data_IF_778437763788
#
_entry.id   IF_778437763788
#
_cell.length_a   1.000
_cell.length_b   1.000
_cell.length_c   1.000
_cell.angle_alpha   90.00
_cell.angle_beta   90.00
_cell.angle_gamma   90.00
#
_symmetry.space_group_name_H-M   'P 1'
#
loop_
_entity.id
_entity.type
_entity.pdbx_description
1 polymer ?
#
# COMPACT_ATOMS: atom_id res chain seq x y z
N UNK A 1 -17.56 29.99 22.82
CA UNK A 1 -17.41 30.49 21.90
C UNK A 1 -16.09 30.74 21.46
N UNK A 2 -15.70 29.81 20.88
CA UNK A 2 -13.84 29.14 20.73
C UNK A 2 -13.91 29.93 19.53
N UNK A 3 -13.44 30.97 19.53
CA UNK A 3 -12.46 31.61 18.16
C UNK A 3 -11.37 30.31 17.57
N UNK A 4 -11.87 29.23 16.86
CA UNK A 4 -11.35 28.40 16.19
C UNK A 4 -10.49 29.10 15.00
N UNK A 5 -8.90 30.40 14.76
CA UNK A 5 -8.50 30.99 14.30
C UNK A 5 -8.31 29.76 13.03
N UNK A 6 -8.94 30.81 11.80
CA UNK A 6 -9.43 30.15 10.49
C UNK A 6 -7.51 29.79 9.76
N UNK A 7 -7.08 29.92 10.41
CA UNK A 7 -5.35 29.78 9.81
C UNK A 7 -5.16 29.01 10.43
N UNK A 8 -5.13 28.22 11.17
CA UNK A 8 -4.82 27.03 11.69
C UNK A 8 -5.84 26.32 10.64
N UNK A 9 -6.54 26.02 10.16
CA UNK A 9 -7.79 24.77 9.44
C UNK A 9 -7.27 24.77 8.02
N UNK A 10 -6.81 26.02 7.53
CA UNK A 10 -6.14 26.24 6.17
C UNK A 10 -4.81 25.57 5.71
N UNK A 11 -3.73 25.55 6.98
CA UNK A 11 -2.29 24.83 7.46
C UNK A 11 -2.54 23.14 7.38
N UNK A 12 -3.86 23.16 8.29
CA UNK A 12 -3.66 21.33 7.77
C UNK A 12 -4.40 20.74 7.07
N UNK A 13 -5.27 21.49 6.29
CA UNK A 13 -6.10 21.10 5.21
C UNK A 13 -5.43 21.16 4.02
N UNK A 14 -3.93 22.11 3.80
CA UNK A 14 -2.82 22.31 2.68
C UNK A 14 -1.90 20.35 3.04
N UNK A 15 -1.81 20.31 4.33
CA UNK A 15 -0.44 19.29 4.66
C UNK A 15 -1.64 18.06 4.46
N UNK A 16 -2.04 18.25 5.06
CA UNK A 16 -3.00 16.71 4.53
C UNK A 16 -3.41 16.27 3.26
N UNK A 17 -3.49 17.26 2.45
CA UNK A 17 -3.56 17.33 1.20
C UNK A 17 -2.06 16.73 -0.22
N UNK A 18 -0.80 17.32 0.85
CA UNK A 18 0.51 17.19 0.52
C UNK A 18 1.07 15.55 1.09
N UNK A 19 0.67 15.43 2.07
CA UNK A 19 1.03 14.24 2.31
C UNK A 19 0.07 12.75 1.53
N UNK A 20 -0.98 13.24 1.82
CA UNK A 20 -1.64 12.14 0.84
C UNK A 20 -0.98 11.60 -0.47
N UNK A 21 -0.58 12.79 -0.98
CA UNK A 21 0.35 12.81 -2.69
C UNK A 21 1.47 12.01 -2.40
N UNK A 22 2.44 12.90 -1.42
CA UNK A 22 3.74 11.64 -0.98
C UNK A 22 3.07 10.31 -0.77
N UNK A 23 2.28 9.63 -0.30
CA UNK A 23 1.90 8.47 0.23
C UNK A 23 1.31 7.69 -0.68
N UNK A 24 0.52 8.49 -2.10
CA UNK A 24 0.28 7.65 -3.09
C UNK A 24 1.37 7.57 -3.49
N UNK A 25 2.56 8.62 -4.12
CA UNK A 25 3.72 8.51 -4.97
C UNK A 25 4.89 7.21 -4.14
N UNK A 26 4.79 7.18 -2.84
CA UNK A 26 5.68 5.72 -2.41
C UNK A 26 4.71 4.78 -2.38
N UNK A 27 3.55 4.70 -2.14
CA UNK A 27 3.12 3.60 -2.35
C UNK A 27 3.11 2.89 -4.30
N UNK A 28 2.89 3.78 -4.95
CA UNK A 28 3.24 3.48 -6.22
C UNK A 28 4.60 3.05 -6.34
N UNK A 29 5.49 3.81 -6.29
CA UNK A 29 7.02 3.57 -6.26
C UNK A 29 7.61 2.08 -5.60
N UNK A 30 6.93 1.58 -4.61
CA UNK A 30 7.12 0.89 -3.56
C UNK A 30 6.06 -0.52 -4.25
N UNK A 31 4.80 -0.30 -5.22
CA UNK A 31 4.32 -1.74 -6.11
C UNK A 31 5.19 -1.74 -7.13
N UNK A 32 6.13 -0.97 -7.63
CA UNK A 32 6.78 -1.09 -8.46
C UNK A 32 8.31 -1.66 -8.54
N UNK A 33 8.86 -1.31 -7.49
CA UNK A 33 10.05 -2.17 -6.55
C UNK A 33 9.78 -3.13 -6.20
N UNK A 34 8.42 -3.64 -5.77
CA UNK A 34 7.99 -4.85 -5.64
C UNK A 34 7.90 -6.11 -6.61
N UNK A 35 7.36 -5.30 -7.76
CA UNK A 35 7.11 -6.16 -9.24
C UNK A 35 8.60 -6.03 -9.89
N UNK A 36 9.44 -5.23 -9.69
CA UNK A 36 11.16 -5.72 -9.98
C UNK A 36 11.74 -7.03 -8.95
N UNK A 37 11.85 -6.95 -7.83
CA UNK A 37 11.44 -7.66 -7.03
C UNK A 37 11.28 -9.13 -6.97
N UNK A 38 10.13 -9.41 -7.67
CA UNK A 38 9.24 -10.56 -8.17
C UNK A 38 9.68 -11.03 -9.41
N UNK A 39 9.97 -10.41 -10.16
CA UNK A 39 10.15 -10.39 -11.64
C UNK A 39 11.99 -11.21 -11.27
N UNK A 40 13.18 -10.34 -10.68
CA UNK A 40 14.25 -10.78 -10.44
C UNK A 40 14.22 -12.29 -9.53
N UNK A 41 13.33 -12.42 -8.46
CA UNK A 41 13.26 -13.35 -8.08
C UNK A 41 12.86 -14.89 -8.65
N UNK A 42 11.73 -14.28 -9.69
CA UNK A 42 11.57 -15.64 -10.90
C UNK A 42 12.68 -15.42 -11.49
N UNK A 43 13.47 -14.96 -12.26
CA UNK A 43 14.33 -15.22 -12.98
C UNK A 43 15.72 -16.12 -12.00
N UNK A 44 15.47 -15.33 -10.47
CA UNK A 44 16.70 -16.46 -10.20
C UNK A 44 15.98 -18.19 -10.01
N UNK A 45 16.28 -18.76 -10.66
CA UNK A 45 16.20 -20.39 -10.93
C UNK A 45 16.31 -21.02 -10.42
N UNK A 46 17.15 -20.93 -8.88
CA UNK A 46 17.83 -21.78 -8.28
C UNK A 46 16.64 -22.13 -7.00
N UNK A 47 15.68 -21.75 -7.35
CA UNK A 47 14.48 -22.20 -6.18
C UNK A 47 13.51 -23.01 -6.65
N UNK A 48 13.79 -23.92 -7.80
CA UNK A 48 13.43 -24.96 -8.12
C UNK A 48 12.34 -26.31 -6.64
N UNK A 49 13.69 -26.12 -5.65
CA UNK A 49 13.42 -26.48 -4.76
C UNK A 49 12.49 -26.37 -3.26
N UNK A 50 11.46 -25.37 -3.78
CA UNK A 50 10.54 -24.75 -2.75
C UNK A 50 9.45 -24.63 -3.70
N UNK A 51 8.90 -25.25 -4.43
CA UNK A 51 7.63 -24.81 -5.21
C UNK A 51 6.61 -24.23 -5.05
N UNK A 52 6.39 -23.85 -3.56
CA UNK A 52 4.92 -23.14 -3.09
C UNK A 52 6.09 -21.37 -2.33
N UNK A 53 7.03 -21.22 -2.26
CA UNK A 53 7.75 -20.32 -2.43
C UNK A 53 7.99 -19.44 -3.33
N UNK A 54 7.93 -20.12 -4.56
CA UNK A 54 7.78 -19.58 -5.83
C UNK A 54 6.35 -18.98 -6.06
N UNK A 55 4.86 -20.05 -6.09
CA UNK A 55 3.73 -19.57 -6.30
C UNK A 55 3.55 -18.19 -5.48
N UNK A 56 3.84 -18.07 -4.23
CA UNK A 56 4.28 -17.49 -2.98
C UNK A 56 4.70 -15.79 -3.76
N UNK A 57 5.81 -15.60 -4.56
CA UNK A 57 6.89 -15.16 -5.44
C UNK A 57 5.50 -13.98 -6.57
N UNK A 58 5.03 -15.53 -7.16
CA UNK A 58 4.09 -14.74 -8.52
C UNK A 58 3.06 -14.20 -7.85
N UNK A 59 1.99 -14.71 -6.62
CA UNK A 59 1.04 -14.13 -6.00
C UNK A 59 1.55 -12.40 -5.37
N UNK A 60 2.58 -12.50 -5.04
CA UNK A 60 3.31 -10.90 -4.67
C UNK A 60 3.50 -10.36 -5.59
N UNK A 61 4.01 -10.60 -7.08
CA UNK A 61 4.01 -9.80 -8.24
C UNK A 61 2.65 -9.13 -8.57
N UNK A 62 1.47 -10.07 -8.35
CA UNK A 62 0.11 -9.79 -8.65
C UNK A 62 0.01 -8.83 -7.91
N UNK A 63 0.14 -8.40 -6.34
CA UNK A 63 -0.40 -8.00 -5.50
C UNK A 63 0.19 -6.71 -5.80
N UNK A 64 1.87 -6.63 -5.89
CA UNK A 64 2.43 -5.32 -6.51
C UNK A 64 1.84 -4.76 -7.67
N UNK A 65 1.33 -5.79 -8.57
CA UNK A 65 0.67 -4.95 -9.89
C UNK A 65 -0.95 -4.25 -9.26
N UNK A 66 -1.49 -4.78 -8.79
CA UNK A 66 -3.12 -4.83 -7.90
C UNK A 66 -2.43 -3.23 -7.45
N UNK A 67 -1.68 -3.21 -6.58
CA UNK A 67 -0.95 -1.41 -6.04
C UNK A 67 -0.62 -0.86 -7.02
N UNK A 68 -0.23 -0.82 -7.39
CA UNK A 68 0.77 0.11 -9.10
C UNK A 68 -0.76 0.75 -10.20
N UNK A 69 -1.94 -0.21 -10.07
CA UNK A 69 -3.21 -0.19 -10.34
C UNK A 69 -4.18 1.08 -10.44
N UNK A 70 -3.81 0.69 -8.73
CA UNK A 70 -5.32 1.34 -7.61
C UNK A 70 -4.50 2.83 -7.01
N UNK A 71 -3.15 2.94 -7.40
CA UNK A 71 -2.58 4.15 -6.87
C UNK A 71 -1.91 4.99 -8.23
N UNK A 72 -2.33 4.30 -9.45
CA UNK A 72 -1.46 4.83 -10.75
C UNK A 72 -2.85 5.15 -11.39
N UNK A 73 -4.34 5.50 -10.72
CA UNK A 73 -5.57 5.85 -11.63
C UNK A 73 -5.42 7.28 -12.28
N UNK A 74 -4.78 7.68 -11.81
CA UNK A 74 -4.16 9.49 -12.72
C UNK A 74 -3.30 9.22 -14.12
N UNK A 75 -3.11 7.73 -14.03
CA UNK A 75 -2.06 7.52 -15.43
C UNK A 75 -3.62 7.13 -16.46
N UNK A 76 -3.95 7.67 -17.35
CA UNK A 76 -5.13 7.47 -18.31
C UNK A 76 -4.90 5.81 -18.98
N UNK A 77 -3.85 5.21 -18.95
CA UNK A 77 -3.37 3.58 -19.14
C UNK A 77 -4.11 2.61 -18.36
N UNK A 78 -4.27 2.94 -17.16
CA UNK A 78 -4.20 1.74 -16.22
C UNK A 78 -5.82 2.18 -16.29
N UNK A 79 -6.90 3.20 -16.42
CA UNK A 79 -8.29 3.03 -16.18
C UNK A 79 -9.18 1.65 -16.65
N UNK A 80 -8.79 1.15 -17.48
CA UNK A 80 -9.68 -0.16 -17.97
C UNK A 80 -9.15 -1.22 -16.91
N UNK A 81 -8.23 -1.23 -16.08
CA UNK A 81 -7.89 -2.39 -15.07
C UNK A 81 -7.76 -1.66 -13.55
N UNK A 82 -7.93 -0.51 -13.56
CA UNK A 82 -8.99 -0.12 -12.65
C UNK A 82 -9.89 -0.06 -12.24
N UNK A 83 -10.81 0.05 -13.29
CA UNK A 83 -12.37 -0.52 -13.52
C UNK A 83 -12.77 -1.76 -13.02
N UNK A 84 -11.50 -2.92 -13.12
CA UNK A 84 -11.79 -4.20 -13.02
C UNK A 84 -11.66 -4.61 -11.78
N UNK A 85 -10.55 -3.82 -10.86
CA UNK A 85 -10.01 -3.61 -10.13
C UNK A 85 -11.30 -3.77 -9.02
N UNK A 86 -11.67 -2.00 -9.11
CA UNK A 86 -13.27 -1.77 -8.31
C UNK A 86 -13.84 -2.85 -8.71
N UNK A 87 -14.58 -3.59 -9.18
CA UNK A 87 -15.41 -4.60 -9.34
C UNK A 87 -15.40 -5.88 -8.73
N UNK A 88 -13.84 -6.38 -8.89
CA UNK A 88 -13.74 -7.60 -8.05
C UNK A 88 -12.94 -7.17 -6.36
N UNK A 89 -11.98 -5.92 -6.06
CA UNK A 89 -11.39 -5.35 -5.07
C UNK A 89 -12.40 -4.34 -4.44
N UNK A 90 -13.50 -4.67 -4.22
CA UNK A 90 -14.26 -3.29 -3.38
C UNK A 90 -13.96 -3.36 -2.05
N UNK A 91 -13.39 -3.87 -1.21
CA UNK A 91 -12.76 -4.15 0.06
C UNK A 91 -11.52 -2.64 -0.03
N UNK A 92 -10.67 -3.08 -1.26
CA UNK A 92 -9.66 -1.92 -1.63
C UNK A 92 -10.39 -0.30 -1.23
N UNK A 93 -11.86 -0.32 -1.88
CA UNK A 93 -12.15 1.27 -1.56
C UNK A 93 -12.33 1.82 -0.28
N UNK A 94 -12.65 0.88 0.83
CA UNK A 94 -12.30 0.93 1.55
C UNK A 94 -11.10 1.07 2.79
N UNK A 95 -11.17 2.29 3.09
CA UNK A 95 -9.99 2.35 4.13
C UNK A 95 -9.15 1.43 4.82
N UNK A 96 -10.35 0.31 5.58
CA UNK A 96 -9.61 -0.24 6.43
C UNK A 96 -9.10 -1.74 5.51
N UNK A 97 -10.52 -2.10 3.87
CA UNK A 97 -9.41 -2.73 3.39
C UNK A 97 -8.31 -2.90 2.55
N UNK A 98 -7.69 -1.66 2.59
CA UNK A 98 -6.44 -0.64 1.73
C UNK A 98 -5.66 -0.98 2.90
N UNK A 99 -5.61 -0.92 4.35
CA UNK A 99 -4.87 -0.79 5.15
C UNK A 99 -4.44 -2.37 5.63
N UNK A 100 -5.57 -3.84 5.64
CA UNK A 100 -5.37 -4.64 5.95
C UNK A 100 -4.64 -5.69 4.41
N UNK A 101 -4.95 -4.87 3.39
CA UNK A 101 -4.23 -5.57 2.22
C UNK A 101 -2.67 -5.31 2.60
N UNK A 102 -2.41 -3.47 2.72
CA UNK A 102 -1.09 -3.51 2.63
C UNK A 102 -0.02 -4.39 3.84
N UNK A 103 -0.88 -4.01 4.77
CA UNK A 103 -0.71 -5.52 5.98
C UNK A 103 -0.06 -7.14 5.64
N UNK A 104 -1.22 -7.20 5.09
CA UNK A 104 -1.15 -8.44 4.37
C UNK A 104 0.38 -8.89 3.47
N UNK A 105 -0.15 -7.81 2.54
CA UNK A 105 1.52 -7.60 1.33
C UNK A 105 2.63 -7.49 2.20
N UNK A 106 2.78 -6.56 3.37
CA UNK A 106 4.15 -6.86 4.07
C UNK A 106 4.09 -7.82 4.68
N UNK A 107 3.27 -8.65 5.59
CA UNK A 107 3.97 -10.05 5.39
C UNK A 107 3.91 -10.74 5.17
N UNK A 108 3.54 -11.04 3.59
CA UNK A 108 4.09 -12.04 2.61
C UNK A 108 5.00 -11.42 2.08
N UNK A 109 5.80 -10.05 2.03
CA UNK A 109 7.51 -9.98 1.71
C UNK A 109 7.68 -10.39 3.38
N UNK A 110 7.61 -10.36 4.39
CA UNK A 110 8.32 -10.70 5.64
C UNK A 110 8.60 -11.95 5.60
N UNK A 111 7.78 -13.50 4.81
CA UNK A 111 7.96 -14.79 4.43
C UNK A 111 8.93 -15.17 3.70
N UNK A 112 8.52 -13.72 2.06
CA UNK A 112 9.57 -13.89 1.25
C UNK A 112 11.16 -13.42 1.51
N UNK A 113 11.26 -13.09 2.68
CA UNK A 113 12.51 -13.04 2.76
C UNK A 113 13.84 -13.73 3.21
N UNK A 114 13.06 -14.95 3.34
CA UNK A 114 13.58 -16.30 3.69
C UNK A 114 14.19 -16.52 2.06
N UNK A 115 13.37 -16.44 0.93
CA UNK A 115 14.21 -16.28 -0.19
C UNK A 115 14.81 -15.28 -1.14
N UNK A 116 14.71 -13.84 -0.82
CA UNK A 116 15.42 -12.50 -1.10
C UNK A 116 15.56 -11.60 0.32
N UNK A 117 16.27 -11.32 0.54
CA UNK A 117 16.87 -10.45 1.61
C UNK A 117 15.99 -9.32 0.80
N UNK A 118 16.10 -8.50 -0.68
CA UNK A 118 15.47 -7.56 -1.21
C UNK A 118 14.25 -7.31 -0.75
N UNK A 119 13.27 -8.31 -0.09
CA UNK A 119 12.10 -8.11 0.59
C UNK A 119 12.10 -7.60 2.03
N UNK A 120 12.96 -7.33 2.77
CA UNK A 120 13.07 -6.91 3.28
C UNK A 120 12.70 -5.60 3.86
N UNK A 121 12.99 -4.43 3.34
CA UNK A 121 12.90 -2.97 3.10
C UNK A 121 11.36 -2.59 2.30
N UNK A 122 11.43 -3.90 1.53
CA UNK A 122 9.77 -3.85 1.27
C UNK A 122 8.42 -4.19 2.12
N UNK A 123 9.21 -4.83 2.92
CA UNK A 123 8.05 -5.64 4.65
C UNK A 123 7.95 -4.37 4.99
N UNK A 124 9.10 -3.57 5.73
CA UNK A 124 9.16 -2.46 6.44
C UNK A 124 8.00 -1.43 6.10
N UNK A 125 8.52 -0.80 4.49
CA UNK A 125 7.72 0.10 4.15
C UNK A 125 6.17 -0.54 4.19
N UNK A 126 5.88 -1.34 3.80
CA UNK A 126 4.32 -2.20 3.47
C UNK A 126 3.60 -1.53 4.93
N UNK A 127 4.30 -2.66 6.34
CA UNK A 127 4.23 -2.19 7.17
C UNK A 127 3.66 -1.19 7.93
N UNK A 128 5.23 -0.14 7.60
CA UNK A 128 4.93 1.13 7.95
C UNK A 128 3.62 1.92 7.36
N UNK A 129 3.54 2.10 6.08
CA UNK A 129 2.04 2.56 5.73
C UNK A 129 0.84 1.92 6.39
N UNK A 130 0.56 0.83 6.04
CA UNK A 130 -0.34 0.55 6.92
C UNK A 130 -0.81 1.05 8.02
N UNK A 131 0.29 0.98 9.17
CA UNK A 131 0.87 1.17 10.12
C UNK A 131 -0.53 3.08 10.00
N UNK A 132 0.30 3.50 9.23
CA UNK A 132 0.04 4.83 9.08
C UNK A 132 -1.45 5.09 8.70
N UNK A 133 -2.18 4.21 8.14
CA UNK A 133 -3.49 4.64 7.23
C UNK A 133 -3.84 4.35 8.70
N UNK A 134 -4.06 3.17 9.60
CA UNK A 134 -4.77 2.38 10.84
C UNK A 134 -4.41 3.88 11.78
N UNK A 135 -3.62 4.20 11.97
CA UNK A 135 -3.29 4.99 12.91
C UNK A 135 -3.84 6.39 12.86
N UNK A 136 -3.93 7.26 11.34
CA UNK A 136 -5.02 8.37 11.08
C UNK A 136 -6.55 7.92 11.17
N UNK A 137 -6.63 6.72 10.61
CA UNK A 137 -7.89 6.40 10.53
C UNK A 137 -8.58 6.05 12.66
N UNK A 138 -7.73 5.91 13.06
CA UNK A 138 -8.47 5.55 14.72
C UNK A 138 -8.04 6.78 15.11
N UNK A 139 -7.60 8.11 14.52
CA UNK A 139 -7.90 9.76 14.86
C UNK A 139 -8.97 10.28 14.47
N UNK A 140 -9.54 10.03 13.40
CA UNK A 140 -11.01 10.28 13.22
C UNK A 140 -12.49 9.33 13.78
N UNK A 141 -11.76 8.35 14.22
CA UNK A 141 -12.81 7.31 15.02
C UNK A 141 -13.31 7.96 17.00
N UNK A 142 -12.36 8.61 17.25
CA UNK A 142 -12.15 9.66 18.91
C UNK A 142 -13.58 10.04 18.77
N UNK A 143 -14.64 10.04 19.52
CA UNK A 143 -15.26 11.08 20.22
C UNK A 143 -14.47 11.93 21.02
N UNK A 144 -14.30 12.87 20.41
CA UNK A 144 -13.90 14.17 21.14
C UNK A 144 -14.87 14.70 22.16
N UNK A 145 -14.38 14.19 23.35
CA UNK A 145 -14.75 14.51 24.45
C UNK A 145 -14.74 15.85 24.80
N UNK A 146 -15.89 16.37 24.35
CA UNK A 146 -15.67 17.75 25.01
C UNK A 146 -15.87 18.08 26.35
N UNK A 147 -15.27 18.37 27.38
CA UNK A 147 -15.06 18.40 28.46
C UNK A 147 -15.00 20.35 28.59
#
# INVERSE_FOLDING_TARGET
>A
MDNESPLINDYDDHNQGADQKSLRSVCFLSGCALCLVSVLNAINILSITRPTLYLLNAVQGLFGFTVMVVEGDEYSALAPYANVLDVYFKFLESALGRALFFLFVGLQCAVLTSLSVLYYPLAVVWVAVSGYILATKQRDGLPMYEE
#
